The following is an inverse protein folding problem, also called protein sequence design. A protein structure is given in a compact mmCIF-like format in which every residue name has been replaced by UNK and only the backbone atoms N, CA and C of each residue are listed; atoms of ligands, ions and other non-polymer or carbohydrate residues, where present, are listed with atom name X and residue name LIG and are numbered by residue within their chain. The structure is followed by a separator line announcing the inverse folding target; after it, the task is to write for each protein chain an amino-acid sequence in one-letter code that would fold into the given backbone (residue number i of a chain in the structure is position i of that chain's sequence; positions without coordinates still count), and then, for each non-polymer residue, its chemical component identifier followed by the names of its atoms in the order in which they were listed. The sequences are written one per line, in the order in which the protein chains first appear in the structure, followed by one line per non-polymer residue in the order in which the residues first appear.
data_IF_933913503729
#
_entry.id   IF_933913503729
#
_cell.length_a   1.000
_cell.length_b   1.000
_cell.length_c   1.000
_cell.angle_alpha   90.00
_cell.angle_beta   90.00
_cell.angle_gamma   90.00
#
_symmetry.space_group_name_H-M   'P 1'
#
loop_
_entity.id
_entity.type
_entity.pdbx_description
1 polymer ?
#
# COMPACT_ATOMS: atom_id res chain seq x y z
N UNK A 1 20.53 -18.66 -4.58
CA UNK A 1 19.72 -18.14 -5.94
C UNK A 1 18.50 -16.85 -5.45
N UNK A 2 18.15 -17.19 -4.42
CA UNK A 2 16.87 -16.12 -4.17
C UNK A 2 16.63 -14.51 -3.96
N UNK A 3 18.28 -14.10 -2.91
CA UNK A 3 18.56 -12.78 -3.33
C UNK A 3 19.11 -12.24 -4.38
N UNK A 4 19.48 -12.95 -5.47
CA UNK A 4 19.98 -12.41 -6.80
C UNK A 4 18.71 -12.13 -7.66
N UNK A 5 17.70 -13.24 -7.51
CA UNK A 5 16.59 -13.14 -8.26
C UNK A 5 15.57 -11.81 -7.96
N UNK A 6 15.45 -11.62 -6.32
CA UNK A 6 14.86 -10.36 -5.66
C UNK A 6 15.55 -9.31 -6.42
N UNK A 7 16.99 -9.03 -6.50
CA UNK A 7 17.59 -7.96 -7.05
C UNK A 7 17.34 -8.17 -8.26
N UNK A 8 17.25 -9.17 -9.58
CA UNK A 8 17.33 -8.99 -10.28
C UNK A 8 15.98 -8.11 -11.46
N UNK A 9 15.07 -8.96 -10.32
CA UNK A 9 13.74 -8.15 -10.66
C UNK A 9 13.55 -6.96 -10.22
N UNK A 10 13.71 -6.97 -8.87
CA UNK A 10 14.10 -4.96 -8.60
C UNK A 10 14.73 -3.91 -9.98
N UNK A 11 15.62 -4.72 -10.45
CA UNK A 11 16.77 -3.77 -11.49
C UNK A 11 15.36 -4.11 -12.98
N UNK A 12 14.68 -4.99 -13.29
CA UNK A 12 13.83 -4.94 -14.37
C UNK A 12 12.80 -4.27 -13.94
N UNK A 13 11.84 -3.60 -12.93
CA UNK A 13 11.19 -3.00 -12.45
C UNK A 13 11.69 -1.46 -12.70
N UNK A 14 12.76 -1.00 -12.42
CA UNK A 14 13.73 -0.19 -12.39
C UNK A 14 13.59 0.37 -13.68
N UNK A 15 13.97 -0.50 -14.73
CA UNK A 15 14.13 -0.08 -16.32
C UNK A 15 12.58 0.26 -16.64
N UNK A 16 11.45 -0.17 -16.61
CA UNK A 16 9.95 -0.20 -16.68
C UNK A 16 9.81 1.31 -17.04
N UNK A 17 10.72 1.97 -16.44
CA UNK A 17 10.06 3.90 -15.84
C UNK A 17 8.30 3.61 -15.68
N UNK A 18 7.62 2.61 -14.97
CA UNK A 18 6.23 3.25 -15.01
C UNK A 18 6.07 3.07 -13.41
N UNK A 19 7.41 3.27 -12.37
CA UNK A 19 7.72 3.96 -11.06
C UNK A 19 8.22 5.17 -10.94
N UNK A 20 7.70 6.33 -11.02
CA UNK A 20 8.09 7.51 -10.64
C UNK A 20 8.85 7.70 -9.28
N UNK A 21 9.95 7.72 -8.39
CA UNK A 21 10.13 8.64 -7.50
C UNK A 21 10.42 9.97 -7.33
N UNK A 22 10.07 10.42 -5.88
CA UNK A 22 10.66 12.27 -5.47
C UNK A 22 12.02 11.92 -5.84
N UNK A 23 12.38 13.58 -6.44
CA UNK A 23 14.12 13.60 -6.47
C UNK A 23 14.73 13.64 -5.25
N UNK A 24 13.89 13.61 -3.80
CA UNK A 24 14.97 13.37 -3.07
C UNK A 24 14.79 11.55 -2.35
N UNK A 25 14.40 10.85 -2.84
CA UNK A 25 14.09 9.06 -2.90
C UNK A 25 15.53 8.48 -3.53
N UNK A 26 16.28 8.67 -3.80
CA UNK A 26 17.68 8.30 -4.80
C UNK A 26 17.23 6.61 -4.73
N UNK A 27 17.07 6.09 -3.52
CA UNK A 27 17.42 4.60 -3.88
C UNK A 27 16.17 3.80 -4.37
N UNK A 28 15.09 4.41 -3.53
CA UNK A 28 13.47 3.37 -3.99
C UNK A 28 12.58 2.47 -3.60
N UNK A 29 14.07 1.65 -3.65
CA UNK A 29 13.50 0.08 -2.76
C UNK A 29 14.08 -0.37 -1.78
N UNK A 30 13.40 -0.93 -0.74
CA UNK A 30 13.87 -1.65 0.17
C UNK A 30 13.69 -2.92 -0.15
N UNK A 31 13.96 -4.00 0.31
CA UNK A 31 13.78 -5.24 0.28
C UNK A 31 14.06 -6.54 1.18
N UNK A 32 13.37 -7.19 1.94
CA UNK A 32 13.56 -7.92 2.95
C UNK A 32 13.17 -9.04 2.32
N UNK A 33 14.00 -10.38 2.77
CA UNK A 33 13.62 -11.73 2.72
C UNK A 33 13.20 -13.14 3.69
N UNK A 34 12.20 -13.31 3.93
CA UNK A 34 11.93 -14.15 4.95
C UNK A 34 11.92 -15.83 4.08
N UNK A 35 12.34 -16.47 4.55
CA UNK A 35 12.56 -18.00 3.76
C UNK A 35 11.47 -18.98 4.15
N UNK A 36 10.50 -18.43 5.36
CA UNK A 36 9.72 -19.20 5.92
C UNK A 36 8.53 -19.52 4.71
N UNK A 37 7.76 -20.34 4.10
CA UNK A 37 6.57 -19.73 3.30
C UNK A 37 5.48 -19.70 4.36
N UNK A 38 4.60 -18.95 3.55
CA UNK A 38 3.41 -18.09 4.02
C UNK A 38 2.20 -19.39 4.85
N UNK A 39 2.19 -19.23 5.80
CA UNK A 39 1.51 -20.18 6.34
C UNK A 39 -0.26 -19.80 6.06
N UNK A 40 -0.99 -21.08 5.72
CA UNK A 40 -2.36 -20.55 5.53
C UNK A 40 -3.27 -21.02 6.57
N UNK A 41 -4.70 -20.53 6.76
CA UNK A 41 -5.60 -21.02 8.13
C UNK A 41 -6.11 -22.22 7.49
N UNK A 42 -6.50 -23.73 7.85
CA UNK A 42 -7.28 -24.55 7.36
C UNK A 42 -8.49 -24.22 7.24
N UNK A 43 -9.22 -24.55 6.24
CA UNK A 43 -10.34 -24.37 5.70
C UNK A 43 -10.39 -23.26 5.54
N UNK A 44 -9.91 -21.72 5.26
CA UNK A 44 -9.67 -21.11 4.92
C UNK A 44 -9.09 -20.75 2.88
N UNK A 45 -9.40 -19.59 2.50
CA UNK A 45 -9.92 -19.56 1.06
C UNK A 45 -8.53 -19.33 0.01
N UNK A 46 -7.17 -19.51 0.84
CA UNK A 46 -6.10 -19.30 0.13
C UNK A 46 -5.49 -20.35 -0.25
N UNK A 47 -4.68 -20.41 -1.11
CA UNK A 47 -3.96 -21.86 -1.38
C UNK A 47 -2.81 -21.90 -1.05
N UNK A 48 -1.94 -22.57 -0.88
CA UNK A 48 -1.30 -23.34 -0.46
C UNK A 48 0.39 -22.76 -1.18
N UNK A 49 1.29 -21.41 -0.67
CA UNK A 49 2.72 -21.31 -1.78
C UNK A 49 3.72 -21.05 -0.92
N UNK A 50 4.62 -21.68 -2.02
CA UNK A 50 6.18 -21.47 -1.55
C UNK A 50 6.90 -19.97 -1.17
N UNK A 51 6.22 -19.07 -2.01
CA UNK A 51 6.67 -17.89 -1.74
C UNK A 51 5.68 -16.70 -2.21
N UNK A 52 5.46 -15.59 -1.34
CA UNK A 52 4.64 -14.98 -1.55
C UNK A 52 5.49 -13.21 -1.39
N UNK A 53 5.07 -12.11 -2.15
CA UNK A 53 5.59 -10.67 -1.68
C UNK A 53 4.15 -10.16 -1.56
N UNK A 54 4.74 -9.53 0.05
CA UNK A 54 3.96 -7.57 0.46
C UNK A 54 4.73 -6.30 0.04
N UNK A 55 4.42 -5.64 -0.72
CA UNK A 55 5.12 -4.33 -1.08
C UNK A 55 4.35 -3.16 0.25
N UNK A 56 5.07 -2.72 0.54
CA UNK A 56 4.24 -1.47 1.05
C UNK A 56 5.12 -0.13 0.43
N UNK A 57 4.26 0.59 -0.06
CA UNK A 57 4.23 2.04 -0.90
C UNK A 57 3.72 2.70 -0.06
N UNK A 58 4.56 3.96 -0.18
CA UNK A 58 3.93 5.54 -0.11
C UNK A 58 4.24 5.82 -1.38
N UNK A 59 3.35 6.85 -2.12
CA UNK A 59 2.59 7.03 -3.08
C UNK A 59 1.99 8.47 -2.54
N UNK A 60 1.99 9.33 -3.72
CA UNK A 60 0.79 10.71 -3.26
C UNK A 60 -0.10 10.57 -3.64
N UNK A 61 -0.92 9.85 -4.68
CA UNK A 61 -1.73 8.95 -4.90
C UNK A 61 -2.64 8.70 -3.96
N UNK A 62 -2.43 8.42 -2.53
CA UNK A 62 -3.18 7.90 -1.56
C UNK A 62 -4.06 9.58 -1.21
N UNK A 63 -3.43 10.79 -1.36
CA UNK A 63 -4.09 11.73 -1.26
C UNK A 63 -5.55 11.99 -2.36
N UNK A 64 -5.90 11.40 -3.52
CA UNK A 64 -6.97 11.04 -3.91
C UNK A 64 -7.89 10.50 -3.34
N UNK A 65 -7.76 9.50 -1.98
CA UNK A 65 -8.67 8.70 -1.25
C UNK A 65 -8.78 9.70 -0.35
N UNK A 66 -8.56 10.47 0.30
CA UNK A 66 -8.67 11.53 1.65
C UNK A 66 -9.44 12.55 0.80
N UNK A 67 -9.10 12.75 -0.62
CA UNK A 67 -10.18 13.46 -0.69
C UNK A 67 -11.58 13.05 -1.69
N UNK A 68 -11.72 12.23 -1.51
CA UNK A 68 -12.93 11.30 -1.66
C UNK A 68 -13.87 11.42 -0.21
N UNK A 69 -12.69 11.01 0.97
CA UNK A 69 -13.04 11.20 2.03
C UNK A 69 -13.46 12.91 2.69
N UNK A 70 -12.77 13.31 2.58
CA UNK A 70 -13.22 15.01 2.83
C UNK A 70 -14.41 15.35 1.53
N UNK A 71 -14.52 15.30 0.61
CA UNK A 71 -15.68 15.14 -0.11
C UNK A 71 -17.52 15.00 0.67
N UNK A 72 -17.01 13.63 1.30
CA UNK A 72 -18.54 12.76 1.90
C UNK A 72 -18.71 13.78 3.50
N UNK A 73 -17.27 13.95 4.03
CA UNK A 73 -17.26 15.25 5.22
C UNK A 73 -17.80 16.24 4.97
N UNK A 74 -17.52 17.13 3.83
CA UNK A 74 -18.08 18.88 3.24
C UNK A 74 -19.73 18.48 2.99
N UNK A 75 -20.05 17.15 2.12
CA UNK A 75 -21.41 17.48 2.25
C UNK A 75 -22.13 17.23 3.66
N UNK A 76 -22.42 16.33 4.40
CA UNK A 76 -22.30 16.44 5.53
C UNK A 76 -22.58 17.53 6.44
N UNK A 77 -20.99 18.03 6.60
CA UNK A 77 -21.08 19.34 7.49
C UNK A 77 -21.60 20.39 7.38
N UNK A 78 -21.61 20.74 5.79
CA UNK A 78 -22.54 21.27 5.13
C UNK A 78 -24.25 21.46 5.72
N UNK A 79 -24.78 20.17 6.30
CA UNK A 79 -25.91 20.31 6.67
C UNK A 79 -25.86 20.17 8.25
N UNK A 80 -24.56 20.44 8.53
CA UNK A 80 -24.66 20.13 9.96
C UNK A 80 -25.11 19.00 10.22
N UNK A 81 -24.85 17.54 9.91
CA UNK A 81 -25.82 15.98 9.67
C UNK A 81 -24.71 15.63 10.75
N UNK A 82 -25.43 15.27 12.27
CA UNK A 82 -25.12 14.31 13.15
C UNK A 82 -23.77 15.16 13.99
N UNK A 83 -23.50 16.59 13.61
CA UNK A 83 -22.45 17.53 14.28
C UNK A 83 -23.07 17.77 16.12
N UNK A 84 -24.58 17.51 16.18
CA UNK A 84 -25.30 17.53 17.42
C UNK A 84 -24.75 15.97 18.25
N UNK A 85 -24.31 15.28 18.15
CA UNK A 85 -23.75 14.02 18.86
C UNK A 85 -22.52 14.36 19.29
N UNK A 86 -21.36 15.11 18.32
CA UNK A 86 -20.30 15.57 19.01
C UNK A 86 -20.11 17.00 19.79
N UNK A 87 -20.79 17.76 19.92
CA UNK A 87 -21.02 19.15 20.57
C UNK A 87 -21.68 19.08 22.26
N UNK A 88 -22.30 17.93 22.25
CA UNK A 88 -22.77 17.80 23.85
C UNK A 88 -24.14 18.55 23.27
N UNK A 89 -25.23 18.37 22.88
CA UNK A 89 -26.33 19.24 23.09
C UNK A 89 -27.52 18.12 22.98
#
# INVERSE_FOLDING_TARGET
MVPKDVSAAIASIKTKHTIQFVDWCPTGFKAIIKYQPPTVVPGGDLAKLQWAVCILSNTTAIAETWARLNHKFDLMYAKQAFVQWYVGM
#
